data_IF_614683107122
#
_entry.id   IF_614683107122
#
_cell.length_a   1.000
_cell.length_b   1.000
_cell.length_c   1.000
_cell.angle_alpha   90.00
_cell.angle_beta   90.00
_cell.angle_gamma   90.00
#
_symmetry.space_group_name_H-M   'P 1'
#
loop_
_entity.id
_entity.type
_entity.pdbx_description
1 polymer ?
#
# COMPACT_ATOMS: atom_id res chain seq x y z
N UNK A 1 -31.04 -29.35 -2.13
CA UNK A 1 -30.67 -28.80 -3.10
C UNK A 1 -29.40 -27.67 -2.72
N UNK A 2 -28.55 -28.43 -3.56
CA UNK A 2 -27.60 -27.28 -2.63
C UNK A 2 -28.20 -25.65 -3.64
N UNK A 3 -27.80 -24.69 -2.93
CA UNK A 3 -28.30 -23.23 -3.94
C UNK A 3 -27.84 -22.86 -5.20
N UNK A 4 -28.02 -22.70 -6.37
CA UNK A 4 -27.74 -22.37 -7.38
C UNK A 4 -26.94 -21.62 -7.13
N UNK A 5 -25.66 -21.76 -7.81
CA UNK A 5 -24.50 -20.81 -8.22
C UNK A 5 -24.91 -19.75 -8.81
N UNK A 6 -25.39 -18.41 -8.11
CA UNK A 6 -25.09 -17.50 -8.72
C UNK A 6 -23.70 -16.54 -9.32
N UNK A 7 -23.45 -16.50 -10.00
CA UNK A 7 -22.17 -16.01 -10.85
C UNK A 7 -21.78 -15.10 -9.34
N UNK A 8 -20.89 -15.17 -8.65
CA UNK A 8 -20.12 -15.01 -7.51
C UNK A 8 -19.77 -13.29 -8.39
N UNK A 9 -20.06 -11.98 -7.57
CA UNK A 9 -20.16 -10.82 -7.77
C UNK A 9 -18.44 -10.68 -8.32
N UNK A 10 -17.96 -9.41 -9.26
CA UNK A 10 -16.36 -8.86 -9.40
C UNK A 10 -15.36 -10.21 -8.86
N UNK A 11 -15.82 -11.35 -9.56
CA UNK A 11 -14.87 -12.57 -9.96
C UNK A 11 -13.66 -12.26 -10.07
N UNK A 12 -13.55 -11.51 -11.57
CA UNK A 12 -11.79 -10.88 -11.26
C UNK A 12 -11.23 -10.08 -10.56
N UNK A 13 -11.95 -9.23 -9.78
CA UNK A 13 -11.46 -8.24 -9.30
C UNK A 13 -10.53 -9.49 -7.68
N UNK A 14 -12.02 -10.51 -7.19
CA UNK A 14 -11.28 -11.15 -6.31
C UNK A 14 -10.17 -12.08 -6.58
N UNK A 15 -10.00 -12.44 -7.80
CA UNK A 15 -8.59 -13.15 -8.40
C UNK A 15 -7.67 -12.44 -8.04
N UNK A 16 -7.68 -11.22 -8.65
CA UNK A 16 -6.65 -10.33 -8.67
C UNK A 16 -6.28 -10.19 -6.85
N UNK A 17 -6.77 -9.58 -6.32
CA UNK A 17 -6.71 -9.69 -4.96
C UNK A 17 -5.98 -10.72 -4.43
N UNK A 18 -6.23 -11.79 -4.36
CA UNK A 18 -5.61 -13.38 -4.16
C UNK A 18 -4.58 -13.46 -4.54
N UNK A 19 -4.27 -13.26 -6.15
CA UNK A 19 -3.26 -13.15 -6.89
C UNK A 19 -2.07 -11.74 -5.99
N UNK A 20 -2.38 -10.57 -5.92
CA UNK A 20 -1.54 -9.38 -5.13
C UNK A 20 -0.97 -10.43 -3.89
N UNK A 21 -1.99 -10.61 -3.19
CA UNK A 21 -1.56 -11.65 -1.92
C UNK A 21 -0.62 -13.02 -1.62
N UNK A 22 -0.70 -13.62 -2.86
CA UNK A 22 0.57 -14.34 -3.02
C UNK A 22 1.61 -13.94 -3.72
N UNK A 23 1.34 -12.69 -4.38
CA UNK A 23 2.80 -11.86 -4.80
C UNK A 23 3.51 -10.91 -3.78
N UNK A 24 2.59 -10.67 -2.49
CA UNK A 24 3.05 -9.99 -1.32
C UNK A 24 3.85 -11.40 -0.56
N UNK A 25 3.18 -12.28 -0.26
CA UNK A 25 4.04 -13.20 0.13
C UNK A 25 5.48 -13.94 -0.79
N UNK A 26 5.19 -14.04 -2.00
CA UNK A 26 6.72 -14.43 -2.86
C UNK A 26 7.54 -13.49 -2.88
N UNK A 27 7.50 -12.23 -2.59
CA UNK A 27 8.70 -11.17 -2.68
C UNK A 27 9.11 -10.92 -1.49
N UNK A 28 8.41 -11.04 -0.24
CA UNK A 28 8.71 -11.54 1.01
C UNK A 28 8.63 -9.97 2.46
N UNK A 29 7.58 -9.15 0.87
CA UNK A 29 7.27 -8.20 1.82
C UNK A 29 6.04 -8.56 3.06
N UNK A 30 5.70 -9.45 2.72
CA UNK A 30 4.53 -10.08 4.21
C UNK A 30 4.73 -11.66 4.32
N UNK A 31 4.35 -11.95 5.52
CA UNK A 31 4.58 -13.52 6.60
C UNK A 31 3.57 -13.96 6.54
N UNK A 32 3.37 -15.00 6.07
CA UNK A 32 1.65 -15.74 6.59
C UNK A 32 1.04 -14.94 6.00
N UNK A 33 -0.09 -14.59 7.29
CA UNK A 33 -1.48 -14.40 6.92
C UNK A 33 -1.56 -12.84 7.49
N UNK A 34 -0.66 -12.25 8.03
CA UNK A 34 -0.46 -11.00 9.01
C UNK A 34 -1.06 -9.68 7.75
N UNK A 35 -0.78 -9.53 6.60
CA UNK A 35 -1.32 -8.41 6.03
C UNK A 35 -2.78 -8.62 5.85
N UNK A 36 -3.20 -7.56 5.16
CA UNK A 36 -4.50 -7.62 4.21
C UNK A 36 -4.47 -6.50 3.08
N UNK A 37 -6.00 -7.07 2.25
CA UNK A 37 -6.03 -6.30 1.27
C UNK A 37 -7.30 -6.00 0.85
N UNK A 38 -7.61 -4.64 0.31
CA UNK A 38 -9.13 -4.15 -0.16
C UNK A 38 -9.01 -3.47 -1.40
N UNK A 39 -10.16 -3.79 -1.81
CA UNK A 39 -10.32 -2.79 -3.32
C UNK A 39 -11.70 -2.23 -2.96
N UNK A 40 -11.87 -1.25 -3.34
CA UNK A 40 -13.06 -0.20 -3.57
C UNK A 40 -13.84 -0.49 -4.67
N UNK A 41 -15.54 -1.17 -4.47
CA UNK A 41 -16.05 -1.21 -5.62
C UNK A 41 -17.27 -0.11 -5.90
N UNK A 42 -18.18 -0.55 -6.87
CA UNK A 42 -19.57 0.43 -7.10
C UNK A 42 -20.54 0.05 -5.49
N UNK A 43 -21.11 1.37 -5.93
CA UNK A 43 -22.49 1.43 -5.06
C UNK A 43 -22.21 1.16 -3.12
N UNK A 44 -21.04 2.01 -3.22
CA UNK A 44 -20.76 2.43 -1.55
C UNK A 44 -20.50 1.32 -1.38
N UNK A 45 -19.24 0.21 -1.58
CA UNK A 45 -18.73 -1.24 -1.15
C UNK A 45 -17.34 -1.30 -1.53
N UNK A 46 -16.64 -2.48 -1.08
CA UNK A 46 -15.72 -2.71 -1.22
C UNK A 46 -15.53 -4.43 -0.81
N UNK A 47 -14.35 -5.05 -1.73
CA UNK A 47 -13.85 -6.10 -1.14
C UNK A 47 -12.45 -6.05 -0.28
N UNK A 48 -12.62 -6.98 0.51
CA UNK A 48 -11.36 -7.25 1.78
C UNK A 48 -10.76 -8.76 1.83
N UNK A 49 -10.01 -8.91 1.97
CA UNK A 49 -9.42 -10.17 2.66
C UNK A 49 -9.87 -10.72 4.02
N UNK A 50 -10.11 -12.14 4.15
CA UNK A 50 -11.04 -12.71 5.00
C UNK A 50 -9.77 -12.92 5.99
N UNK A 51 -9.86 -12.82 7.60
CA UNK A 51 -9.27 -12.73 9.01
C UNK A 51 -8.82 -14.71 8.74
N UNK A 52 -7.54 -14.94 8.56
CA UNK A 52 -6.81 -16.03 9.18
C UNK A 52 -6.69 -16.95 7.98
N UNK A 53 -6.85 -16.65 6.98
CA UNK A 53 -6.60 -17.83 5.79
C UNK A 53 -5.67 -17.62 4.93
N UNK A 54 -4.86 -18.78 4.69
CA UNK A 54 -3.73 -18.98 3.96
C UNK A 54 -3.74 -18.47 2.41
N UNK A 55 -3.00 -17.85 2.55
CA UNK A 55 -3.06 -17.30 0.63
C UNK A 55 -2.77 -17.96 0.11
N UNK A 56 -2.09 -19.01 -0.02
CA UNK A 56 -2.27 -20.04 -0.93
C UNK A 56 -3.11 -20.85 -1.44
N UNK A 57 -4.23 -21.09 -0.41
CA UNK A 57 -5.35 -21.63 -0.11
C UNK A 57 -6.44 -20.83 -0.16
N UNK A 58 -6.33 -19.86 -0.66
CA UNK A 58 -7.83 -18.56 -0.66
C UNK A 58 -8.27 -19.00 -1.78
N UNK A 59 -9.71 -18.76 -1.88
CA UNK A 59 -10.66 -19.47 -2.83
C UNK A 59 -10.98 -17.90 -3.20
N UNK A 60 -11.57 -17.52 -4.20
CA UNK A 60 -12.53 -16.27 -4.68
C UNK A 60 -13.55 -15.78 -3.80
N UNK A 61 -14.37 -17.20 -3.42
CA UNK A 61 -15.86 -16.84 -2.56
C UNK A 61 -15.25 -16.47 -0.74
N UNK A 62 -14.22 -16.82 -0.64
CA UNK A 62 -13.56 -16.21 0.64
C UNK A 62 -12.81 -14.70 0.32
N UNK A 63 -13.15 -14.10 -0.32
CA UNK A 63 -12.98 -12.63 -0.59
C UNK A 63 -14.58 -11.88 0.11
N UNK A 64 -13.86 -11.28 1.38
CA UNK A 64 -15.42 -10.78 2.24
C UNK A 64 -15.71 -8.93 1.50
N UNK A 65 -17.37 -9.10 0.74
CA UNK A 65 -17.55 -7.79 0.48
C UNK A 65 -17.90 -7.26 1.43
N UNK A 66 -17.74 -5.99 1.96
CA UNK A 66 -18.30 -4.72 2.85
C UNK A 66 -19.01 -3.86 2.30
N UNK A 67 -19.69 -3.31 2.84
CA UNK A 67 -20.57 -1.75 2.76
C UNK A 67 -19.96 -1.01 3.75
N UNK A 68 -19.64 0.34 3.11
CA UNK A 68 -19.20 1.33 4.42
C UNK A 68 -19.71 1.85 5.81
N UNK A 69 -21.14 0.87 6.19
CA UNK A 69 -21.74 0.99 7.21
C UNK A 69 -21.39 0.06 7.82
N UNK A 70 -20.30 -0.74 7.51
CA UNK A 70 -19.83 -2.33 8.54
C UNK A 70 -20.41 -3.42 8.06
N UNK A 71 -21.38 -3.70 7.23
CA UNK A 71 -22.24 -5.03 7.00
C UNK A 71 -21.13 -5.46 5.74
N UNK A 72 -21.02 -7.27 6.47
CA UNK A 72 -20.23 -7.84 5.41
C UNK A 72 -21.29 -9.33 4.68
N UNK A 73 -20.59 -9.60 3.35
CA UNK A 73 -21.49 -10.37 3.05
C UNK A 73 -20.41 -11.44 2.41
N UNK A 74 -20.77 -13.03 2.29
CA UNK A 74 -20.03 -14.29 2.16
C UNK A 74 -20.26 -14.73 3.33
N UNK A 75 -19.23 -16.37 3.13
CA UNK A 75 -18.85 -16.86 4.07
C UNK A 75 -18.12 -17.00 5.00
N UNK A 76 -17.27 -15.78 4.93
CA UNK A 76 -15.81 -15.76 5.52
C UNK A 76 -15.87 -14.05 6.65
N UNK A 77 -15.48 -14.12 7.80
CA UNK A 77 -15.21 -13.15 8.39
C UNK A 77 -14.36 -12.05 7.75
N UNK A 78 -14.29 -10.62 7.43
CA UNK A 78 -13.17 -10.06 7.40
C UNK A 78 -12.16 -10.07 7.96
N UNK A 79 -10.81 -9.80 7.40
CA UNK A 79 -9.88 -9.27 8.65
C UNK A 79 -9.73 -8.44 9.07
N UNK A 80 -9.52 -8.40 10.74
CA UNK A 80 -9.70 -7.61 11.83
C UNK A 80 -9.48 -6.34 11.82
N UNK A 81 -8.92 -5.99 10.80
CA UNK A 81 -8.48 -4.51 10.85
C UNK A 81 -9.24 -3.78 9.27
N UNK A 82 -10.26 -4.42 9.34
CA UNK A 82 -11.16 -4.21 8.55
C UNK A 82 -11.81 -2.31 8.52
N UNK A 83 -11.70 -1.92 9.59
CA UNK A 83 -11.94 -0.43 10.00
C UNK A 83 -11.02 0.36 9.12
N UNK A 84 -9.80 0.48 9.52
CA UNK A 84 -8.57 1.53 8.57
C UNK A 84 -9.29 1.36 6.52
N UNK A 85 -9.07 0.20 6.59
CA UNK A 85 -9.61 0.02 4.91
C UNK A 85 -11.55 0.21 4.54
N UNK A 86 -11.97 0.63 5.45
CA UNK A 86 -13.30 1.21 5.23
C UNK A 86 -12.95 2.75 5.58
N UNK A 87 -12.75 3.37 6.49
CA UNK A 87 -11.93 4.61 6.45
C UNK A 87 -11.31 5.30 5.80
N UNK A 88 -10.37 4.68 5.38
CA UNK A 88 -9.47 5.23 4.31
C UNK A 88 -9.97 5.64 3.02
N UNK A 89 -10.75 4.52 2.57
CA UNK A 89 -11.30 4.36 1.52
C UNK A 89 -12.27 5.53 1.29
N UNK A 90 -13.37 5.51 2.85
CA UNK A 90 -14.21 6.88 2.51
C UNK A 90 -13.70 8.08 2.35
N UNK A 91 -12.57 8.37 3.32
CA UNK A 91 -11.98 9.76 3.21
C UNK A 91 -11.08 10.13 2.40
N UNK A 92 -10.70 8.81 1.25
CA UNK A 92 -9.77 8.78 -0.33
C UNK A 92 -10.81 8.66 -0.91
N UNK A 93 -11.50 9.35 -1.95
CA UNK A 93 -11.68 8.98 -3.15
C UNK A 93 -11.25 8.65 -4.37
N UNK A 94 -9.82 9.36 -4.40
CA UNK A 94 -8.98 9.23 -5.35
C UNK A 94 -8.10 7.81 -5.22
N UNK A 95 -8.35 7.25 -4.43
CA UNK A 95 -8.13 5.84 -4.02
C UNK A 95 -8.77 4.56 -4.14
N UNK A 96 -8.47 3.73 -4.43
CA UNK A 96 -9.18 2.64 -4.94
C UNK A 96 -9.00 0.94 -4.11
N UNK A 97 -7.47 0.89 -3.67
CA UNK A 97 -6.88 0.12 -3.05
C UNK A 97 -5.90 0.56 -1.84
N UNK A 98 -6.02 -0.69 -0.36
CA UNK A 98 -5.50 -0.40 0.69
C UNK A 98 -4.62 -1.84 0.73
N UNK A 99 -3.35 -1.90 0.46
CA UNK A 99 -2.89 -2.82 1.38
C UNK A 99 -1.96 -2.49 2.74
N UNK A 100 -2.11 -3.97 3.59
CA UNK A 100 -1.12 -4.09 4.72
C UNK A 100 -0.88 -4.56 4.72
N UNK A 101 0.72 -4.33 5.43
CA UNK A 101 1.53 -5.23 5.98
C UNK A 101 2.81 -5.33 7.22
N UNK A 102 3.12 -6.57 7.58
CA UNK A 102 3.93 -6.46 8.51
C UNK A 102 5.49 -6.90 8.00
N UNK A 103 5.66 -5.74 7.16
CA UNK A 103 6.72 -6.14 6.10
C UNK A 103 8.09 -5.25 7.34
N UNK A 104 8.92 -6.53 7.13
CA UNK A 104 9.92 -6.49 8.16
C UNK A 104 11.06 -5.34 8.32
N UNK A 105 11.46 -4.45 7.38
CA UNK A 105 12.26 -3.07 7.83
C UNK A 105 11.00 -2.24 8.42
N UNK A 106 9.73 -1.68 7.24
CA UNK A 106 9.01 -0.57 7.89
C UNK A 106 8.22 -1.08 9.26
N UNK A 107 8.07 -2.87 9.62
CA UNK A 107 8.17 -2.88 10.85
C UNK A 107 9.21 -2.53 12.28
N UNK A 108 10.48 -2.82 11.20
CA UNK A 108 11.52 -2.17 12.41
C UNK A 108 11.40 -0.73 12.81
N UNK A 109 11.36 0.14 11.65
CA UNK A 109 11.31 1.36 11.77
C UNK A 109 9.54 1.73 12.28
N UNK A 110 8.81 1.12 12.38
CA UNK A 110 7.67 1.60 13.03
C UNK A 110 7.44 0.77 14.52
N UNK A 111 8.57 0.27 15.06
CA UNK A 111 8.78 -0.24 16.49
C UNK A 111 9.56 0.98 17.09
N UNK A 112 10.55 1.46 16.45
CA UNK A 112 11.29 2.97 16.90
C UNK A 112 10.14 4.34 17.22
N UNK A 113 8.62 3.94 16.50
CA UNK A 113 8.01 5.21 16.32
C UNK A 113 8.70 6.39 15.73
N UNK A 114 8.94 6.00 14.66
CA UNK A 114 10.10 7.24 13.82
C UNK A 114 9.32 7.11 12.36
N UNK A 115 9.70 8.29 11.80
CA UNK A 115 9.33 8.79 10.44
C UNK A 115 10.39 7.72 9.74
N UNK A 116 10.25 8.07 8.38
CA UNK A 116 11.05 7.78 7.24
C UNK A 116 11.49 8.68 6.44
N UNK A 117 12.32 9.50 7.15
CA UNK A 117 12.83 10.98 5.99
C UNK A 117 13.07 11.00 4.76
N UNK A 118 13.48 12.00 3.96
CA UNK A 118 13.85 11.61 2.48
C UNK A 118 15.24 11.14 2.43
N UNK A 119 15.79 9.87 2.92
CA UNK A 119 17.07 9.59 2.82
C UNK A 119 17.33 8.52 1.30
N UNK A 120 16.16 8.54 0.83
CA UNK A 120 16.17 8.35 -0.71
C UNK A 120 15.11 8.91 -1.45
N UNK A 121 15.49 9.48 -2.62
CA UNK A 121 14.70 10.59 -3.07
C UNK A 121 12.93 9.39 -3.75
N UNK A 122 13.29 8.27 -3.59
CA UNK A 122 12.12 7.66 -4.10
C UNK A 122 11.07 7.68 -2.81
N UNK A 123 11.23 8.28 -1.79
CA UNK A 123 10.33 9.16 -0.39
C UNK A 123 9.00 9.60 -1.12
N UNK A 124 8.98 10.71 -2.28
CA UNK A 124 8.75 11.07 -2.76
C UNK A 124 7.49 9.94 -3.39
N UNK A 125 7.63 8.55 -3.88
CA UNK A 125 6.50 7.99 -4.49
C UNK A 125 5.66 7.78 -3.56
N UNK A 126 6.06 7.78 -2.14
CA UNK A 126 4.95 8.06 -1.05
C UNK A 126 3.76 9.33 -0.71
N UNK A 127 4.00 9.92 -1.94
CA UNK A 127 3.49 11.26 -1.58
C UNK A 127 3.77 12.41 -1.08
N UNK A 128 5.14 12.50 -0.47
CA UNK A 128 5.43 13.41 0.67
C UNK A 128 7.21 13.86 0.31
N UNK A 129 7.45 14.50 1.54
CA UNK A 129 9.04 14.60 1.77
C UNK A 129 9.47 13.35 2.94
N UNK A 130 8.33 12.55 3.42
CA UNK A 130 8.70 11.96 4.94
C UNK A 130 7.73 10.97 4.41
N UNK A 131 7.75 9.16 5.02
CA UNK A 131 6.68 8.22 5.66
C UNK A 131 6.49 8.61 7.10
N UNK A 132 5.22 8.84 7.19
CA UNK A 132 5.02 9.10 8.90
C UNK A 132 4.66 7.98 9.74
N UNK A 133 4.94 8.29 10.90
CA UNK A 133 4.43 7.05 11.64
C UNK A 133 3.39 7.43 12.77
N UNK A 134 2.01 6.82 12.03
CA UNK A 134 1.16 6.89 13.30
C UNK A 134 1.24 6.16 14.63
N UNK A 135 0.69 6.75 15.53
CA UNK A 135 0.85 6.53 16.63
C UNK A 135 -0.32 5.53 17.25
N UNK A 136 0.46 4.60 18.01
CA UNK A 136 0.10 3.14 18.42
C UNK A 136 -1.24 3.20 19.11
N UNK A 137 -2.00 2.29 18.63
CA UNK A 137 -3.25 2.05 19.16
C UNK A 137 -3.52 0.46 18.79
N UNK A 138 -4.43 -0.60 19.90
CA UNK A 138 -5.03 -1.75 19.51
C UNK A 138 -4.97 -2.18 18.02
N UNK A 139 -4.37 -2.78 17.44
CA UNK A 139 -5.26 -3.62 16.16
C UNK A 139 -6.41 -3.95 15.98
N UNK A 140 -7.40 -3.21 14.44
CA UNK A 140 -8.59 -3.70 14.56
C UNK A 140 -9.80 -2.56 15.05
N UNK A 141 -9.07 -1.61 16.15
CA UNK A 141 -9.73 -0.76 16.73
C UNK A 141 -10.03 0.91 15.84
N UNK A 142 -10.90 1.53 16.49
CA UNK A 142 -11.32 2.96 15.78
C UNK A 142 -9.93 3.94 15.57
N UNK A 143 -9.59 3.78 17.04
CA UNK A 143 -8.45 5.10 16.94
C UNK A 143 -7.06 4.49 16.36
N UNK A 144 -7.36 3.33 15.99
CA UNK A 144 -5.81 2.77 14.90
C UNK A 144 -6.26 3.51 13.97
N UNK A 145 -7.44 3.44 13.48
CA UNK A 145 -7.66 4.11 11.96
C UNK A 145 -7.90 5.43 11.76
N UNK A 146 -7.89 6.11 13.09
CA UNK A 146 -8.05 7.54 12.86
C UNK A 146 -6.99 8.51 12.82
N UNK A 147 -5.90 7.30 14.09
CA UNK A 147 -4.50 7.53 13.73
C UNK A 147 -3.54 7.41 12.26
N UNK A 148 -3.79 6.50 11.68
CA UNK A 148 -3.52 6.14 10.31
C UNK A 148 -4.23 7.19 9.08
N UNK A 149 -5.54 7.55 9.46
CA UNK A 149 -5.93 8.34 8.45
C UNK A 149 -5.09 10.15 8.83
N UNK A 150 -4.25 10.39 9.56
CA UNK A 150 -3.85 11.53 9.75
C UNK A 150 -2.41 11.47 9.35
N UNK A 151 -1.85 10.05 9.53
CA UNK A 151 -0.18 9.84 9.26
C UNK A 151 -0.83 10.29 7.62
N UNK A 152 -1.72 9.61 6.88
CA UNK A 152 -2.08 9.78 5.53
C UNK A 152 -2.08 10.44 4.77
N UNK A 153 -2.62 11.61 5.27
CA UNK A 153 -2.54 13.36 4.89
C UNK A 153 -1.87 13.37 4.25
N UNK A 154 -2.12 13.49 2.64
CA UNK A 154 -1.21 13.85 1.38
C UNK A 154 -0.40 13.04 1.56
N UNK A 155 -0.46 11.83 1.84
CA UNK A 155 0.67 10.72 1.89
C UNK A 155 -0.07 9.73 0.91
N UNK A 156 0.24 8.49 0.47
CA UNK A 156 0.01 7.66 -0.13
C UNK A 156 0.66 5.99 1.13
N UNK A 157 1.24 6.31 1.68
CA UNK A 157 1.96 5.40 2.51
C UNK A 157 2.18 5.67 4.33
N UNK A 158 1.79 4.90 4.50
CA UNK A 158 2.30 5.27 6.31
C UNK A 158 3.09 3.96 6.65
N UNK A 159 3.64 4.03 8.68
CA UNK A 159 4.09 3.17 9.31
C UNK A 159 2.67 3.13 10.40
N UNK A 160 2.41 2.45 10.96
CA UNK A 160 1.89 2.00 12.16
C UNK A 160 2.51 1.55 13.79
N UNK A 161 3.19 2.60 14.67
CA UNK A 161 3.60 2.61 15.31
C UNK A 161 3.71 0.77 16.01
N UNK A 162 4.68 0.05 16.15
CA UNK A 162 4.83 -0.92 16.80
C UNK A 162 3.81 -2.15 16.17
N UNK A 163 3.32 -2.14 14.81
CA UNK A 163 2.65 -2.85 14.58
C UNK A 163 3.29 -3.29 12.50
N UNK A 164 3.40 -2.53 11.52
CA UNK A 164 3.56 -2.29 10.33
C UNK A 164 3.30 -1.32 9.61
N UNK A 165 2.61 -1.28 8.11
CA UNK A 165 2.74 -0.51 7.05
C UNK A 165 1.16 -0.47 6.38
N UNK A 166 0.70 0.66 5.93
CA UNK A 166 -0.20 0.56 5.25
C UNK A 166 0.15 1.40 3.90
N UNK A 167 -0.27 1.12 2.86
CA UNK A 167 -0.19 1.33 1.56
C UNK A 167 -1.08 1.88 0.80
N UNK A 168 -1.54 2.96 -0.05
CA UNK A 168 -2.58 3.30 -1.29
C UNK A 168 -2.50 3.36 -2.56
N UNK A 169 -3.53 3.19 -2.96
CA UNK A 169 -2.86 2.85 -4.68
C UNK A 169 -4.75 2.99 -5.21
N UNK A 170 -4.14 3.55 -6.54
CA UNK A 170 -5.56 3.78 -7.53
C UNK A 170 -6.13 2.00 -8.38
N UNK A 171 -4.74 1.86 -8.06
CA UNK A 171 -5.17 -0.48 -7.91
C UNK A 171 -4.56 -0.85 -7.39
N UNK A 172 -4.44 -2.33 -7.39
CA UNK A 172 -3.62 -3.06 -6.78
C UNK A 172 -1.85 -2.93 -7.65
N UNK A 173 -2.15 -3.26 -8.43
CA UNK A 173 -0.78 -3.03 -9.11
C UNK A 173 0.23 -1.78 -8.52
N UNK A 174 -0.66 -0.85 -8.70
CA UNK A 174 0.49 0.51 -8.24
C UNK A 174 0.54 0.36 -6.78
N UNK A 175 -0.52 -0.35 -6.00
CA UNK A 175 -0.46 0.11 -4.41
C UNK A 175 0.93 -1.08 -4.12
N UNK A 176 0.81 -2.62 -4.51
CA UNK A 176 1.73 -3.91 -4.50
C UNK A 176 3.12 -3.15 -4.93
N UNK A 177 3.36 -2.26 -6.57
CA UNK A 177 4.76 -1.29 -6.29
C UNK A 177 5.21 -0.52 -4.75
N UNK A 178 4.44 0.36 -4.69
CA UNK A 178 4.27 1.46 -3.70
C UNK A 178 5.20 0.53 -2.63
N UNK A 179 4.16 -0.59 -2.13
CA UNK A 179 4.53 -1.72 -1.12
C UNK A 179 5.89 -1.79 -0.91
N UNK A 180 6.32 -2.85 -2.04
CA UNK A 180 8.03 -3.52 -2.65
C UNK A 180 8.99 -1.73 -2.40
N UNK A 181 8.42 -0.58 -2.76
CA UNK A 181 9.58 0.40 -2.75
C UNK A 181 9.34 0.55 -1.35
N UNK A 182 8.26 1.32 -0.80
CA UNK A 182 8.46 1.26 0.84
C UNK A 182 9.13 0.64 1.58
N UNK A 183 8.65 -0.15 1.63
CA UNK A 183 9.87 -1.35 1.99
C UNK A 183 11.53 -1.88 1.52
N UNK A 184 11.33 -1.02 0.59
CA UNK A 184 13.19 -0.71 0.20
C UNK A 184 13.54 0.13 0.53
N UNK A 185 13.10 1.57 0.70
CA UNK A 185 13.57 2.73 1.50
C UNK A 185 13.54 2.11 2.95
N UNK A 186 12.76 1.65 3.41
CA UNK A 186 13.35 1.30 4.98
C UNK A 186 14.07 0.75 5.00
N UNK A 187 14.91 -0.70 4.66
CA UNK A 187 15.46 -1.54 4.78
C UNK A 187 17.01 -0.76 4.53
N UNK A 188 16.66 0.50 3.31
CA UNK A 188 18.36 1.23 3.15
C UNK A 188 18.37 2.07 4.57
N UNK A 189 17.09 2.66 5.33
CA UNK A 189 17.19 3.72 6.16
C UNK A 189 17.67 3.19 7.22
N UNK A 190 17.07 1.36 7.51
CA UNK A 190 17.98 0.91 8.78
C UNK A 190 19.01 0.64 8.66
N UNK A 191 19.75 0.10 7.85
CA UNK A 191 21.25 -0.36 7.00
C UNK A 191 21.53 1.08 7.38
N UNK A 192 21.21 2.11 6.50
CA UNK A 192 22.38 3.51 6.43
C UNK A 192 22.65 4.00 8.33
N UNK A 193 21.66 3.95 9.09
CA UNK A 193 21.62 3.92 10.47
C UNK A 193 22.47 2.63 11.50
N UNK A 194 22.81 1.79 10.71
CA UNK A 194 23.90 0.90 11.38
C UNK A 194 24.63 0.86 10.93
N UNK A 195 24.69 1.61 10.45
CA UNK A 195 26.41 1.69 9.81
C UNK A 195 26.78 3.56 9.88
N UNK A 196 25.98 4.43 9.85
CA UNK A 196 26.55 5.47 10.77
C UNK A 196 25.08 6.17 10.18
N UNK A 197 25.10 7.86 10.19
CA UNK A 197 23.99 8.84 10.08
C UNK A 197 23.74 9.45 8.97
N UNK A 198 22.36 8.49 8.05
CA UNK A 198 22.16 9.03 7.13
C UNK A 198 22.56 10.95 6.30
N UNK A 199 22.60 10.93 5.21
CA UNK A 199 22.22 12.07 4.77
C UNK A 199 20.92 12.50 4.16
N UNK A 200 20.06 13.58 4.56
CA UNK A 200 19.03 13.41 4.45
C UNK A 200 18.42 14.59 3.68
N UNK A 201 18.44 14.13 2.20
CA UNK A 201 17.47 15.41 1.30
C UNK A 201 16.98 16.57 1.57
N UNK A 202 16.86 17.88 1.77
CA UNK A 202 16.43 18.56 2.03
C UNK A 202 15.25 18.70 1.45
N UNK A 203 14.31 19.85 1.54
CA UNK A 203 12.86 20.18 1.25
C UNK A 203 13.01 20.32 -0.62
N UNK A 204 14.06 21.65 -0.38
CA UNK A 204 14.35 22.23 -1.94
C UNK A 204 14.91 21.03 -2.58
N UNK A 205 15.59 20.09 -2.87
CA UNK A 205 15.86 19.17 -3.26
C UNK A 205 14.36 18.07 -3.40
N UNK A 206 13.93 17.92 -2.64
CA UNK A 206 12.70 16.91 -2.81
C UNK A 206 11.25 17.77 -3.24
N UNK A 207 11.43 19.63 -3.64
CA UNK A 207 10.60 19.71 -4.68
C UNK A 207 10.84 19.53 -5.81
N UNK A 208 12.42 19.63 -6.23
CA UNK A 208 13.01 19.19 -7.51
C UNK A 208 12.01 17.74 -8.19
N UNK A 209 12.68 16.88 -7.20
CA UNK A 209 12.11 15.49 -7.32
C UNK A 209 10.38 15.48 -7.13
N UNK A 210 9.59 16.05 -6.76
CA UNK A 210 8.26 15.66 -7.09
C UNK A 210 8.24 16.85 -8.47
N UNK A 211 9.04 17.82 -9.37
CA UNK A 211 8.53 17.82 -10.37
C UNK A 211 9.01 17.28 -11.22
N UNK A 212 10.40 16.32 -10.75
CA UNK A 212 10.38 15.52 -12.16
C UNK A 212 9.67 14.04 -11.99
N UNK A 213 8.92 13.81 -10.59
CA UNK A 213 8.05 12.40 -11.03
C UNK A 213 6.71 12.96 -11.66
N UNK A 214 6.53 14.06 -12.13
CA UNK A 214 5.26 14.38 -12.93
C UNK A 214 5.61 14.09 -14.52
N UNK A 215 7.15 13.22 -15.16
CA UNK A 215 7.94 13.27 -16.10
C UNK A 215 8.37 11.34 -16.05
N UNK A 216 8.71 11.44 -14.95
CA UNK A 216 8.93 9.71 -14.14
C UNK A 216 8.70 8.85 -14.66
N UNK A 217 9.11 8.03 -15.86
CA UNK A 217 8.61 6.62 -16.42
C UNK A 217 8.01 6.83 -17.40
N UNK A 218 7.62 7.85 -17.66
CA UNK A 218 7.18 8.10 -19.50
C UNK A 218 8.29 7.97 -20.23
N UNK A 219 7.73 7.39 -21.60
CA UNK A 219 8.57 6.58 -22.84
C UNK A 219 8.46 7.96 -23.55
N UNK A 220 7.05 8.42 -23.93
CA UNK A 220 6.44 9.66 -24.84
C UNK A 220 7.08 11.15 -24.07
N UNK A 221 8.28 11.32 -23.79
CA UNK A 221 8.65 12.07 -23.28
C UNK A 221 10.35 12.34 -23.67
N UNK A 222 10.14 13.47 -24.64
CA UNK A 222 11.85 13.25 -25.20
C UNK A 222 12.86 14.02 -24.33
N UNK A 223 13.98 12.82 -23.81
CA UNK A 223 15.23 13.66 -23.11
C UNK A 223 15.54 14.14 -24.72
N UNK A 224 16.50 15.72 -24.73
CA UNK A 224 17.15 16.33 -25.54
C UNK A 224 18.62 16.02 -25.26
N UNK A 225 18.95 15.72 -24.57
CA UNK A 225 20.67 15.11 -24.17
C UNK A 225 20.67 13.49 -24.39
N UNK A 226 19.38 12.68 -24.81
CA UNK A 226 19.18 11.37 -25.23
C UNK A 226 19.60 11.34 -26.81
N UNK A 227 20.65 9.86 -27.16
CA UNK A 227 20.63 10.04 -28.57
C UNK A 227 20.11 8.48 -28.75
N UNK A 228 19.33 7.90 -29.22
CA UNK A 228 18.68 6.73 -29.94
C UNK A 228 20.32 6.52 -31.42
N UNK A 229 20.79 5.56 -31.61
CA UNK A 229 21.46 5.72 -32.41
C UNK A 229 22.33 6.59 -33.31
N UNK A 230 22.89 7.90 -32.46
CA UNK A 230 23.43 9.40 -33.20
C UNK A 230 22.23 10.29 -33.50
N UNK A 231 21.11 9.56 -33.28
CA UNK A 231 20.13 10.60 -33.75
C UNK A 231 19.32 11.33 -32.18
N UNK A 232 18.74 12.11 -31.95
CA UNK A 232 17.86 12.53 -30.75
C UNK A 232 16.98 11.70 -30.65
N UNK A 233 16.98 10.85 -28.64
CA UNK A 233 16.07 10.06 -28.86
C UNK A 233 14.12 10.29 -28.89
N UNK A 234 13.79 9.53 -29.92
CA UNK A 234 12.45 9.90 -30.08
C UNK A 234 11.68 10.01 -28.83
N UNK A 235 10.54 10.87 -28.73
CA UNK A 235 9.46 10.47 -27.73
C UNK A 235 8.75 9.42 -28.38
N UNK A 236 8.48 8.00 -27.23
CA UNK A 236 7.75 7.14 -28.42
C UNK A 236 6.19 7.24 -28.62
#
# INVERSE_FOLDING_TARGET
>A
MPASLSALSHLALRTEIIETCREMNASGVNQGTSGNVSVRIGDGRFLVTPTGIPYAGMTEDQIVEMTFDGIYYGPCRPTSEWRFHRDILLHRPDIDTVIHTHSMFSTVISCLRRDIPAVHYMVAAAGGENIRCADYATFGSQALSDHALTALEGRLACLLANHGLIVLGANLRKALALLVEVETIAAQYWRALAVGTPVILDSAEMQNVFDMFKVYGRQDVADPELRCGGAIAPAA
#
